data_IF_116791286527
#
_entry.id   IF_116791286527
#
_cell.length_a   1.000
_cell.length_b   1.000
_cell.length_c   1.000
_cell.angle_alpha   90.00
_cell.angle_beta   90.00
_cell.angle_gamma   90.00
#
_symmetry.space_group_name_H-M   'P 1'
#
loop_
_entity.id
_entity.type
_entity.pdbx_description
1 polymer ?
#
# COMPACT_ATOMS: atom_id res chain seq x y z
N UNK A 1 -3.70 26.66 -2.99
CA UNK A 1 -4.13 26.44 -3.82
C UNK A 1 -5.38 26.02 -3.19
N UNK A 2 -6.33 26.48 -4.02
CA UNK A 2 -7.55 27.15 -3.08
C UNK A 2 -8.38 25.64 -3.71
N UNK A 3 -9.55 25.58 -2.05
CA UNK A 3 -9.80 23.98 -2.31
C UNK A 3 -11.20 24.08 -2.89
N UNK A 4 -10.84 23.59 -3.73
CA UNK A 4 -12.31 23.40 -5.19
C UNK A 4 -12.99 21.77 -5.22
N UNK A 5 -14.16 21.85 -4.44
CA UNK A 5 -14.92 20.97 -4.66
C UNK A 5 -15.27 19.89 -5.49
N UNK A 6 -15.79 20.67 -6.56
CA UNK A 6 -15.64 19.51 -7.53
C UNK A 6 -14.51 18.80 -8.13
N UNK A 7 -13.28 19.18 -7.88
CA UNK A 7 -12.24 18.68 -8.10
C UNK A 7 -11.71 17.51 -7.52
N UNK A 8 -12.15 18.04 -5.97
CA UNK A 8 -11.46 16.86 -5.25
C UNK A 8 -12.73 15.45 -5.59
N UNK A 9 -14.41 15.62 -6.00
CA UNK A 9 -15.26 14.82 -6.00
C UNK A 9 -14.81 13.92 -7.94
N UNK A 10 -14.22 15.33 -8.55
CA UNK A 10 -13.65 13.85 -9.46
C UNK A 10 -12.40 13.36 -9.33
N UNK A 11 -11.73 13.77 -8.55
CA UNK A 11 -10.51 12.90 -7.82
C UNK A 11 -10.61 11.51 -7.44
N UNK A 12 -11.54 11.95 -6.09
CA UNK A 12 -11.85 10.85 -5.47
C UNK A 12 -12.62 9.58 -6.53
N UNK A 13 -13.43 10.26 -7.12
CA UNK A 13 -14.57 9.57 -8.61
C UNK A 13 -12.93 8.52 -9.34
N UNK A 14 -12.10 9.31 -9.67
CA UNK A 14 -11.01 8.48 -10.30
C UNK A 14 -9.80 7.85 -9.90
N UNK A 15 -9.46 7.58 -8.06
CA UNK A 15 -9.47 7.06 -7.59
C UNK A 15 -10.18 5.74 -7.64
N UNK A 16 -11.48 5.91 -7.17
CA UNK A 16 -12.07 4.74 -7.32
C UNK A 16 -12.18 3.86 -8.45
N UNK A 17 -12.32 4.20 -9.64
CA UNK A 17 -11.82 3.50 -10.84
C UNK A 17 -10.58 2.35 -10.95
N UNK A 18 -9.91 2.90 -10.12
CA UNK A 18 -8.18 2.23 -10.14
C UNK A 18 -8.94 1.07 -9.83
N UNK A 19 -10.02 0.30 -8.81
CA UNK A 19 -10.11 -0.52 -8.22
C UNK A 19 -10.79 -1.75 -9.11
N UNK A 20 -10.18 -2.81 -9.04
CA UNK A 20 -10.50 -4.22 -9.58
C UNK A 20 -10.91 -4.95 -7.93
N UNK A 21 -12.37 -5.21 -7.68
CA UNK A 21 -12.44 -5.57 -6.21
C UNK A 21 -11.87 -7.45 -6.32
N UNK A 22 -11.22 -7.85 -7.36
CA UNK A 22 -10.36 -9.48 -7.35
C UNK A 22 -9.21 -9.40 -7.08
N UNK A 23 -8.34 -7.57 -7.19
CA UNK A 23 -7.21 -7.22 -7.64
C UNK A 23 -6.40 -6.49 -6.18
N UNK A 24 -6.76 -6.88 -5.11
CA UNK A 24 -6.28 -5.79 -4.24
C UNK A 24 -5.32 -6.21 -3.27
N UNK A 25 -4.57 -5.62 -2.30
CA UNK A 25 -3.54 -5.97 -1.66
C UNK A 25 -4.14 -7.06 -0.29
N UNK A 26 -5.57 -6.73 -0.16
CA UNK A 26 -6.12 -7.82 0.87
C UNK A 26 -6.33 -9.28 0.03
N UNK A 27 -5.86 -9.06 -1.39
CA UNK A 27 -5.85 -10.82 -1.75
C UNK A 27 -4.86 -11.60 -1.91
N UNK A 28 -3.44 -10.47 -2.20
CA UNK A 28 -2.28 -11.33 -1.53
C UNK A 28 -1.72 -11.19 -0.17
N UNK A 29 -1.76 -10.33 0.53
CA UNK A 29 -1.51 -10.17 2.03
C UNK A 29 -1.76 -11.59 2.98
N UNK A 30 -0.85 -11.93 3.50
CA UNK A 30 -1.02 -13.40 4.57
C UNK A 30 -1.64 -12.49 5.89
N UNK A 31 -2.72 -11.79 6.09
CA UNK A 31 -2.96 -11.83 7.71
C UNK A 31 -3.47 -13.01 8.22
N UNK A 32 -2.04 -12.98 9.30
CA UNK A 32 -2.65 -13.91 10.09
C UNK A 32 -3.42 -13.51 11.58
N UNK A 33 -4.26 -13.85 11.65
CA UNK A 33 -5.34 -13.37 12.59
C UNK A 33 -4.33 -13.59 14.30
N UNK A 34 -4.09 -14.62 14.24
CA UNK A 34 -3.19 -15.13 15.35
C UNK A 34 -2.41 -14.00 16.42
N UNK A 35 -1.78 -13.19 14.80
CA UNK A 35 -0.88 -12.16 15.38
C UNK A 35 -1.64 -11.20 15.89
N UNK A 36 -2.82 -10.92 16.25
CA UNK A 36 -3.66 -9.73 16.07
C UNK A 36 -4.35 -9.73 17.26
N UNK A 37 -4.03 -8.52 18.18
CA UNK A 37 -4.65 -8.29 19.89
C UNK A 37 -6.46 -8.39 19.90
N UNK A 38 -6.60 -9.40 20.99
CA UNK A 38 -8.16 -9.79 21.23
C UNK A 38 -8.62 -8.49 21.82
N UNK A 39 -7.97 -7.21 22.56
CA UNK A 39 -8.37 -6.03 22.47
C UNK A 39 -8.96 -4.99 21.43
N UNK A 40 -10.51 -4.90 22.17
CA UNK A 40 -10.82 -4.28 21.33
C UNK A 40 -10.77 -2.78 20.87
N UNK A 41 -10.05 -2.29 22.41
CA UNK A 41 -9.67 -0.68 22.49
C UNK A 41 -8.08 -0.23 21.37
N UNK A 42 -7.74 -1.80 21.31
CA UNK A 42 -6.20 -1.62 20.25
C UNK A 42 -6.50 -1.52 19.03
N UNK A 43 -5.51 -0.53 17.84
CA UNK A 43 -5.56 -0.23 16.81
C UNK A 43 -5.51 -1.39 15.75
N UNK A 44 -6.37 -1.93 15.01
CA UNK A 44 -5.81 -2.93 14.13
C UNK A 44 -5.81 -2.55 12.86
N UNK A 45 -6.04 -1.56 12.36
CA UNK A 45 -5.95 -0.89 11.30
C UNK A 45 -6.10 0.53 10.93
N UNK A 46 -5.12 1.34 10.59
CA UNK A 46 -4.59 2.55 10.51
C UNK A 46 -4.17 2.76 9.20
N UNK A 47 -5.16 3.35 8.31
CA UNK A 47 -5.13 3.64 6.69
C UNK A 47 -4.71 5.18 6.85
N UNK A 48 -3.57 5.85 6.36
CA UNK A 48 -3.02 6.99 6.19
C UNK A 48 -2.56 7.66 5.22
N UNK A 49 -3.37 8.55 5.34
CA UNK A 49 -3.63 9.19 3.56
C UNK A 49 -5.12 8.60 2.78
N UNK A 50 -5.53 7.62 3.29
CA UNK A 50 -6.91 6.98 3.05
C UNK A 50 -7.43 7.42 2.39
N UNK A 51 -7.84 8.83 1.68
CA UNK A 51 -8.71 9.40 1.13
C UNK A 51 -10.22 9.71 1.90
N UNK A 52 -11.11 8.84 0.84
CA UNK A 52 -12.20 8.47 1.64
C UNK A 52 -12.67 7.39 2.45
N UNK A 53 -12.39 6.61 2.60
CA UNK A 53 -11.43 5.47 3.26
C UNK A 53 -12.08 4.25 2.47
N UNK A 54 -12.02 3.79 1.51
CA UNK A 54 -12.29 2.62 0.09
C UNK A 54 -10.90 1.67 1.17
N UNK A 55 -9.99 1.62 1.57
CA UNK A 55 -9.38 0.44 1.86
C UNK A 55 -10.04 -0.20 3.69
N UNK A 56 -10.35 0.82 4.69
CA UNK A 56 -11.07 0.51 5.69
C UNK A 56 -12.32 -0.37 5.42
N UNK A 57 -12.96 0.24 4.19
CA UNK A 57 -14.76 -0.27 3.75
C UNK A 57 -13.81 -1.79 3.70
N UNK A 58 -13.31 -2.36 2.51
CA UNK A 58 -12.80 -3.47 1.99
C UNK A 58 -12.11 -4.11 2.95
N UNK A 59 -11.82 -3.50 4.08
CA UNK A 59 -11.07 -4.05 5.20
C UNK A 59 -12.08 -5.19 6.12
N UNK A 60 -12.91 -3.90 6.30
CA UNK A 60 -14.24 -4.08 7.23
C UNK A 60 -14.94 -5.43 6.37
N UNK A 61 -15.41 -5.38 5.15
CA UNK A 61 -15.87 -6.53 4.89
C UNK A 61 -15.45 -8.12 4.55
N UNK A 62 -14.06 -7.51 4.42
CA UNK A 62 -13.58 -8.71 4.58
C UNK A 62 -13.34 -9.52 5.93
N UNK A 63 -12.79 -8.73 6.85
CA UNK A 63 -12.08 -9.15 8.19
C UNK A 63 -14.10 -8.51 9.18
N UNK A 64 -15.19 -9.18 9.00
CA UNK A 64 -15.90 -8.40 9.86
C UNK A 64 -16.03 -8.65 11.51
N UNK A 65 -15.54 -9.56 11.73
CA UNK A 65 -15.65 -10.20 13.05
C UNK A 65 -14.16 -9.96 13.54
N UNK A 66 -13.57 -8.99 13.22
CA UNK A 66 -11.82 -8.92 13.35
C UNK A 66 -11.85 -8.40 14.55
N UNK A 67 -11.59 -8.39 15.88
CA UNK A 67 -11.50 -6.98 16.91
C UNK A 67 -10.89 -5.82 16.62
N UNK A 68 -10.60 -4.90 17.46
CA UNK A 68 -9.84 -3.90 17.13
C UNK A 68 -10.41 -3.05 16.31
N UNK A 69 -9.79 -1.30 16.35
CA UNK A 69 -10.17 -0.29 16.26
C UNK A 69 -9.91 -0.53 14.28
N UNK A 70 -10.53 0.03 14.03
CA UNK A 70 -10.30 0.66 12.35
C UNK A 70 -9.90 2.15 11.96
N UNK A 71 -9.52 2.72 12.00
CA UNK A 71 -9.38 3.85 11.71
C UNK A 71 -8.61 4.62 10.14
N UNK A 72 -9.64 5.60 9.80
CA UNK A 72 -9.20 6.62 8.78
C UNK A 72 -8.46 7.79 9.00
N UNK A 73 -7.40 8.10 8.17
CA UNK A 73 -6.57 9.13 8.57
C UNK A 73 -6.26 10.22 7.58
N UNK A 74 -6.98 11.05 7.50
CA UNK A 74 -6.36 11.88 5.86
C UNK A 74 -6.41 13.71 6.73
N UNK A 75 -6.75 14.50 5.67
CA UNK A 75 -6.72 15.89 6.34
C UNK A 75 -8.28 16.30 6.43
N UNK A 76 -8.58 16.98 7.02
CA UNK A 76 -9.92 17.51 7.42
C UNK A 76 -10.94 17.45 6.51
N UNK A 77 -10.39 18.22 5.47
CA UNK A 77 -11.78 18.71 4.14
C UNK A 77 -11.83 17.16 3.59
N UNK A 78 -10.66 16.11 3.15
CA UNK A 78 -11.11 14.83 3.17
C UNK A 78 -11.86 14.22 3.78
N UNK A 79 -11.67 14.01 5.03
CA UNK A 79 -11.71 13.20 6.00
C UNK A 79 -13.33 13.52 6.01
N UNK A 80 -14.02 14.85 5.90
CA UNK A 80 -15.47 15.01 6.08
C UNK A 80 -16.29 14.54 5.17
N UNK A 81 -15.51 14.02 3.86
CA UNK A 81 -16.16 13.28 3.04
C UNK A 81 -15.63 11.81 3.02
N UNK A 82 -15.67 11.38 3.98
CA UNK A 82 -15.15 9.91 4.53
C UNK A 82 -16.78 8.62 4.00
N UNK A 83 -16.73 8.03 3.66
CA UNK A 83 -17.50 6.97 3.27
C UNK A 83 -18.32 6.47 4.75
N UNK A 84 -19.56 6.76 5.05
CA UNK A 84 -20.60 6.03 6.11
C UNK A 84 -19.91 4.55 6.54
N UNK A 85 -18.91 4.08 6.55
CA UNK A 85 -18.41 2.70 6.70
C UNK A 85 -18.59 2.45 8.27
N UNK A 86 -19.51 1.28 8.41
CA UNK A 86 -19.99 1.32 10.01
C UNK A 86 -18.76 0.23 10.59
N UNK A 87 -17.86 0.98 11.86
CA UNK A 87 -17.24 0.72 12.42
C UNK A 87 -16.13 1.25 12.31
N UNK A 88 -15.91 2.20 11.50
CA UNK A 88 -14.29 2.87 10.99
C UNK A 88 -14.40 4.03 11.70
N UNK A 89 -13.70 4.23 12.50
CA UNK A 89 -13.51 5.84 12.86
C UNK A 89 -12.17 6.62 11.69
N UNK A 90 -13.26 8.51 12.17
CA UNK A 90 -12.87 8.95 10.88
C UNK A 90 -11.24 10.32 12.06
N UNK A 91 -10.73 9.90 11.48
CA UNK A 91 -9.52 11.40 12.66
C UNK A 91 -8.34 12.20 11.22
N UNK A 92 -9.33 13.29 11.31
CA UNK A 92 -8.19 14.48 10.73
C UNK A 92 -6.58 14.12 11.11
N UNK A 93 -5.74 14.22 10.76
CA UNK A 93 -4.52 13.72 10.60
C UNK A 93 -3.49 14.32 9.20
N UNK A 94 -2.46 15.24 9.82
CA UNK A 94 -1.22 15.27 8.72
C UNK A 94 0.05 14.39 9.18
N UNK A 95 0.54 13.56 7.91
CA UNK A 95 1.53 12.35 8.23
C UNK A 95 2.92 13.10 8.51
N UNK A 96 2.79 14.62 8.43
CA UNK A 96 4.44 14.78 8.39
C UNK A 96 4.24 15.28 10.20
N UNK A 97 3.19 15.30 10.77
CA UNK A 97 3.15 15.41 12.23
C UNK A 97 3.38 13.96 13.05
N UNK A 98 3.54 13.98 14.22
CA UNK A 98 3.51 12.96 15.59
C UNK A 98 2.12 11.96 14.83
N UNK A 99 2.52 11.38 14.69
CA UNK A 99 1.36 9.95 14.38
C UNK A 99 0.48 9.64 15.69
N UNK A 100 -0.78 10.07 15.89
CA UNK A 100 -1.50 9.92 17.01
C UNK A 100 -1.74 8.31 17.58
N UNK A 101 -2.03 7.39 16.30
CA UNK A 101 -2.25 6.36 17.02
C UNK A 101 -1.57 5.48 17.25
N UNK A 102 -0.90 4.87 18.34
CA UNK A 102 0.03 4.18 18.53
C UNK A 102 -0.14 3.11 18.69
N UNK A 103 1.01 2.00 18.61
CA UNK A 103 0.97 0.34 18.64
C UNK A 103 -0.22 -0.10 18.13
N UNK A 104 -0.46 0.17 16.69
CA UNK A 104 -1.63 -0.64 15.82
C UNK A 104 -1.02 -1.20 15.17
N UNK A 105 -1.73 -2.71 14.75
CA UNK A 105 -1.44 -3.61 14.48
C UNK A 105 -0.58 -3.27 12.70
N UNK A 106 -1.33 -2.40 11.78
CA UNK A 106 -0.86 -2.26 10.27
C UNK A 106 -0.96 -0.98 10.22
N UNK A 107 -0.31 -0.12 10.30
CA UNK A 107 0.00 1.24 9.60
C UNK A 107 -0.05 1.20 8.27
N UNK A 108 -1.25 1.69 7.59
CA UNK A 108 -0.99 1.27 5.68
C UNK A 108 -1.11 2.46 5.43
N UNK A 109 -0.37 2.70 3.81
CA UNK A 109 -0.36 3.56 3.14
C UNK A 109 -0.51 3.20 1.73
N UNK A 110 -1.51 3.93 0.95
CA UNK A 110 -1.96 3.47 -0.65
C UNK A 110 -1.79 4.45 -1.45
N UNK A 111 -0.94 4.70 -2.30
CA UNK A 111 -0.48 5.81 -3.35
C UNK A 111 -0.55 7.32 -2.80
N UNK A 112 0.36 6.90 -1.95
CA UNK A 112 0.81 8.24 -1.08
C UNK A 112 1.87 8.68 -1.33
N UNK A 113 2.81 8.06 -0.95
CA UNK A 113 4.36 8.34 -1.17
C UNK A 113 5.15 8.45 -2.11
N UNK A 114 4.33 7.87 -3.36
CA UNK A 114 4.55 8.11 -4.45
C UNK A 114 4.53 9.45 -5.55
N UNK A 115 3.65 10.51 -4.40
CA UNK A 115 3.64 12.00 -4.17
C UNK A 115 4.86 12.80 -3.80
N UNK A 116 5.53 11.89 -2.76
CA UNK A 116 6.64 13.10 -2.15
C UNK A 116 8.17 12.53 -2.86
N UNK A 117 9.04 13.34 -2.78
CA UNK A 117 10.50 13.44 -3.05
C UNK A 117 10.85 12.57 -1.71
N UNK A 118 11.96 11.67 -2.10
CA UNK A 118 12.66 10.61 -1.02
C UNK A 118 12.49 11.47 0.26
N UNK A 119 13.29 11.75 0.41
CA UNK A 119 13.73 12.87 2.05
C UNK A 119 12.61 13.12 2.74
N UNK A 120 11.12 13.60 2.06
CA UNK A 120 9.78 13.68 2.63
C UNK A 120 9.08 12.30 2.70
N UNK A 121 9.31 10.74 1.73
CA UNK A 121 8.75 10.07 2.13
C UNK A 121 10.20 8.97 3.69
N UNK A 122 11.38 9.92 3.75
CA UNK A 122 11.75 9.17 4.56
C UNK A 122 11.06 9.62 6.20
N UNK A 123 10.84 11.05 6.15
CA UNK A 123 10.40 12.08 7.28
C UNK A 123 8.83 11.62 7.32
N UNK A 124 7.85 10.97 6.84
CA UNK A 124 6.90 10.57 7.50
C UNK A 124 6.92 9.23 7.57
N UNK A 125 7.56 8.12 6.99
CA UNK A 125 8.36 6.37 7.33
C UNK A 125 8.51 6.49 8.76
N UNK A 126 9.65 7.89 9.62
CA UNK A 126 10.14 7.85 10.41
C UNK A 126 9.14 8.19 11.87
N UNK A 127 8.28 9.40 10.90
CA UNK A 127 6.52 9.56 11.99
C UNK A 127 5.88 8.60 12.72
N UNK A 128 5.40 7.64 11.65
CA UNK A 128 4.98 6.48 11.69
C UNK A 128 5.73 5.59 12.67
N UNK A 129 6.81 5.07 12.08
CA UNK A 129 7.90 4.34 12.77
C UNK A 129 8.03 4.54 14.61
N UNK A 130 8.04 5.94 14.84
CA UNK A 130 7.71 6.56 16.09
C UNK A 130 6.72 5.28 17.20
N UNK A 131 5.42 5.38 16.37
CA UNK A 131 3.91 5.04 16.76
C UNK A 131 4.01 3.36 16.55
N UNK A 132 5.66 2.80 16.04
CA UNK A 132 4.95 1.38 15.99
C UNK A 132 5.46 0.52 17.51
N UNK A 133 4.85 -0.14 17.59
CA UNK A 133 5.28 -1.08 18.95
C UNK A 133 6.31 -2.17 17.87
N UNK A 134 7.28 -2.74 18.94
CA UNK A 134 8.36 -4.10 18.38
C UNK A 134 7.90 -5.57 18.77
N UNK A 135 8.11 -5.81 17.67
CA UNK A 135 7.61 -7.47 17.49
C UNK A 135 5.81 -7.31 17.43
N UNK A 136 5.70 -6.47 17.07
CA UNK A 136 3.84 -6.04 16.70
C UNK A 136 3.34 -5.41 15.55
N UNK A 137 3.78 -4.23 15.47
CA UNK A 137 3.40 -3.36 14.59
C UNK A 137 3.83 -3.50 13.31
N UNK A 138 3.08 -3.72 11.97
CA UNK A 138 3.66 -3.56 10.52
C UNK A 138 3.32 -2.46 9.80
N UNK A 139 4.07 -1.62 9.37
CA UNK A 139 3.83 -0.78 8.06
C UNK A 139 3.68 -1.45 7.23
N UNK A 140 2.54 -1.21 5.90
CA UNK A 140 1.99 -1.97 4.77
C UNK A 140 2.31 -0.56 3.64
N UNK A 141 3.35 -0.65 2.70
CA UNK A 141 3.27 0.81 1.54
C UNK A 141 2.85 -0.34 0.70
N UNK A 142 1.70 0.07 0.12
CA UNK A 142 1.13 -0.44 -1.30
C UNK A 142 1.07 0.64 -2.59
N UNK A 143 1.94 0.42 -3.39
CA UNK A 143 2.58 1.38 -4.01
C UNK A 143 3.21 0.72 -5.50
N UNK A 144 3.24 1.31 -6.63
CA UNK A 144 3.71 0.77 -7.84
C UNK A 144 5.51 0.35 -7.43
N UNK A 145 5.80 -0.13 -7.63
CA UNK A 145 6.68 -0.67 -7.44
C UNK A 145 7.82 -1.37 -8.93
N UNK A 146 8.61 -0.18 -9.65
CA UNK A 146 9.36 -0.70 -10.62
C UNK A 146 10.27 -1.89 -10.98
N UNK A 147 10.41 -2.52 -12.03
CA UNK A 147 11.61 -3.33 -11.86
C UNK A 147 12.83 -2.71 -12.72
N UNK A 148 13.88 -2.76 -12.61
CA UNK A 148 15.03 -1.89 -12.69
C UNK A 148 15.36 -1.84 -14.40
N UNK A 149 14.90 -2.96 -14.94
CA UNK A 149 14.85 -2.47 -16.80
C UNK A 149 13.49 -2.88 -17.36
N UNK A 150 13.19 -2.47 -18.53
CA UNK A 150 12.30 -3.16 -18.93
C UNK A 150 10.63 -3.08 -18.78
N UNK A 151 10.90 -1.72 -17.80
CA UNK A 151 9.42 -0.75 -17.41
C UNK A 151 8.59 -0.87 -18.69
N UNK A 152 7.19 -1.15 -18.57
CA UNK A 152 5.91 -0.72 -19.43
C UNK A 152 5.72 0.54 -20.30
N UNK A 153 5.86 1.09 -21.06
CA UNK A 153 5.82 2.67 -21.74
C UNK A 153 4.43 3.30 -20.82
N UNK A 154 3.41 2.40 -20.46
CA UNK A 154 2.19 3.06 -19.50
C UNK A 154 3.27 3.34 -18.28
N UNK A 155 4.11 2.85 -17.33
CA UNK A 155 4.40 2.66 -16.25
C UNK A 155 5.82 4.19 -16.69
N UNK A 156 6.22 4.10 -17.37
CA UNK A 156 7.22 4.97 -17.76
C UNK A 156 6.51 6.57 -17.57
N UNK A 157 5.18 6.11 -18.33
CA UNK A 157 4.41 7.32 -18.37
C UNK A 157 4.17 7.70 -17.26
N UNK A 158 3.24 7.48 -16.20
CA UNK A 158 2.98 7.83 -15.09
C UNK A 158 4.39 8.15 -13.76
N UNK A 159 5.12 7.47 -14.22
CA UNK A 159 6.56 8.09 -13.56
C UNK A 159 7.06 9.66 -14.17
N UNK A 160 6.96 9.81 -15.40
CA UNK A 160 7.04 11.33 -15.99
C UNK A 160 6.00 12.25 -15.24
N UNK A 161 4.96 11.46 -15.58
CA UNK A 161 3.70 12.18 -14.56
C UNK A 161 4.04 12.79 -13.03
N UNK A 162 4.32 11.67 -12.24
CA UNK A 162 4.86 12.09 -11.01
C UNK A 162 5.87 13.01 -10.68
N UNK A 163 6.64 13.23 -11.69
CA UNK A 163 8.18 13.92 -12.04
C UNK A 163 7.41 15.43 -12.35
N UNK A 164 6.70 15.60 -13.20
CA UNK A 164 5.98 16.80 -13.62
C UNK A 164 5.23 17.58 -12.69
N UNK A 165 4.13 16.45 -12.19
CA UNK A 165 3.17 17.21 -11.16
C UNK A 165 3.48 17.27 -9.76
N UNK A 166 4.84 16.65 -9.08
CA UNK A 166 4.76 16.46 -7.59
C UNK A 166 6.28 16.65 -7.41
N UNK A 167 7.43 16.60 -8.49
CA UNK A 167 9.03 16.84 -8.46
C UNK A 167 9.11 15.51 -7.17
N UNK A 168 8.75 14.24 -7.21
CA UNK A 168 8.68 13.19 -7.09
C UNK A 168 8.74 11.60 -8.13
N UNK A 169 8.65 10.52 -8.21
CA UNK A 169 9.18 9.98 -8.84
C UNK A 169 8.32 8.19 -8.26
N UNK A 170 7.97 7.66 -8.59
CA UNK A 170 7.42 5.80 -9.13
C UNK A 170 9.07 5.39 -8.64
N UNK A 171 9.14 4.32 -7.81
CA UNK A 171 10.17 3.68 -7.20
C UNK A 171 10.33 2.27 -7.19
N UNK A 172 11.99 1.59 -7.75
CA UNK A 172 12.33 0.09 -7.64
C UNK A 172 11.98 -0.28 -6.24
N UNK A 173 12.03 -1.95 -6.34
CA UNK A 173 12.21 -2.39 -4.70
C UNK A 173 13.31 -2.10 -4.19
N UNK A 174 14.27 -1.58 -4.92
CA UNK A 174 15.98 -1.39 -4.09
C UNK A 174 15.65 -0.04 -3.76
N UNK A 175 14.85 0.89 -4.25
CA UNK A 175 14.83 2.50 -3.79
C UNK A 175 14.27 2.19 -2.30
N UNK A 176 12.93 1.69 -2.55
CA UNK A 176 11.88 1.17 -1.60
C UNK A 176 12.70 0.57 0.14
N UNK A 177 13.53 -0.22 -0.32
CA UNK A 177 14.63 -1.03 0.47
C UNK A 177 15.36 -0.31 1.44
N UNK A 178 16.35 0.68 0.71
CA UNK A 178 17.17 1.76 1.20
C UNK A 178 16.26 3.16 1.92
N UNK A 179 15.08 3.27 1.19
CA UNK A 179 14.24 4.56 2.21
C UNK A 179 14.06 3.68 3.47
N UNK A 180 13.46 2.28 3.67
CA UNK A 180 12.99 2.08 4.80
C UNK A 180 14.30 1.66 5.41
N UNK A 181 15.56 1.71 4.86
CA UNK A 181 16.63 1.28 5.63
C UNK A 181 17.25 2.56 6.61
N UNK A 182 17.02 3.59 5.64
CA UNK A 182 17.57 4.88 6.37
C UNK A 182 16.15 5.62 7.40
N UNK A 183 14.98 4.85 7.50
CA UNK A 183 13.90 5.78 8.17
C UNK A 183 14.10 4.49 9.21
N UNK A 184 14.60 3.24 8.90
CA UNK A 184 15.07 2.58 10.28
C UNK A 184 14.23 1.21 10.23
N UNK A 185 13.23 1.15 9.45
CA UNK A 185 12.63 -0.32 9.28
C UNK A 185 13.68 -0.74 8.04
N UNK A 186 13.29 -2.30 7.97
CA UNK A 186 13.55 -3.19 7.31
C UNK A 186 12.46 -3.47 6.55
N UNK A 187 12.88 -3.77 4.92
CA UNK A 187 11.66 -4.74 4.05
C UNK A 187 11.79 -5.83 4.19
N UNK A 188 10.71 -6.34 4.80
CA UNK A 188 10.45 -8.22 4.79
C UNK A 188 9.64 -9.13 3.86
N UNK A 189 9.05 -8.55 2.61
CA UNK A 189 8.35 -9.21 1.97
C UNK A 189 7.75 -8.30 0.92
N UNK A 190 7.67 -8.22 -0.62
CA UNK A 190 6.82 -7.83 -1.42
C UNK A 190 5.72 -8.62 -2.12
N UNK A 191 4.52 -8.06 -2.21
CA UNK A 191 3.45 -9.17 -2.82
C UNK A 191 3.08 -8.24 -3.91
N UNK A 192 3.12 -8.64 -4.86
CA UNK A 192 2.19 -7.96 -6.38
C UNK A 192 1.03 -8.92 -6.76
N UNK A 193 0.18 -7.96 -6.85
CA UNK A 193 -1.03 -8.38 -7.19
C UNK A 193 -1.78 -7.85 -8.31
N UNK A 194 -1.11 -6.83 -9.05
CA UNK A 194 -1.73 -6.14 -10.35
C UNK A 194 -0.55 -5.21 -11.27
N UNK A 195 0.03 -6.17 -12.26
CA UNK A 195 0.92 -5.44 -12.84
C UNK A 195 2.21 -4.96 -12.03
N UNK A 196 2.79 -3.88 -11.49
CA UNK A 196 3.65 -3.35 -10.93
C UNK A 196 3.11 -2.91 -9.10
N UNK A 197 1.70 -2.60 -9.09
CA UNK A 197 0.97 -2.31 -8.19
C UNK A 197 1.33 -3.71 -7.09
N UNK A 198 1.71 -3.48 -6.05
CA UNK A 198 2.34 -4.49 -4.44
C UNK A 198 2.01 -3.84 -3.35
N UNK A 199 2.13 -4.53 -2.34
CA UNK A 199 2.09 -4.35 -1.20
C UNK A 199 3.67 -4.87 -0.36
N UNK A 200 3.96 -3.45 0.40
CA UNK A 200 5.39 -4.29 1.01
C UNK A 200 5.29 -4.11 2.10
N UNK A 201 5.69 -5.37 2.71
CA UNK A 201 5.84 -5.33 4.22
C UNK A 201 7.15 -4.78 5.27
N UNK A 202 6.67 -3.99 5.90
CA UNK A 202 7.65 -3.17 6.41
C UNK A 202 7.54 -3.15 8.36
N UNK A 203 8.69 -3.75 8.99
CA UNK A 203 8.80 -3.88 10.13
C UNK A 203 10.32 -3.08 10.80
N UNK A 204 10.08 -2.70 12.09
CA UNK A 204 11.60 -2.56 13.00
C UNK A 204 12.79 -3.34 12.71
N UNK A 205 13.61 -3.09 12.39
CA UNK A 205 14.96 -3.67 12.73
C UNK A 205 14.79 -4.52 13.90
N UNK A 206 15.22 -5.71 13.37
CA UNK A 206 15.39 -6.88 15.11
C UNK A 206 14.27 -7.42 15.28
N UNK A 207 12.35 -7.26 14.90
CA UNK A 207 11.80 -7.61 15.03
C UNK A 207 12.05 -9.19 14.15
N UNK A 208 11.97 -10.69 14.62
CA UNK A 208 12.29 -11.29 14.41
C UNK A 208 11.55 -11.80 13.37
N UNK A 209 11.89 -11.92 11.68
CA UNK A 209 11.63 -12.36 11.17
C UNK A 209 11.72 -13.74 10.50
N UNK A 210 10.42 -14.60 10.85
CA UNK A 210 10.73 -15.77 10.61
C UNK A 210 11.08 -15.95 9.18
N UNK A 211 12.07 -15.84 8.47
CA UNK A 211 12.59 -15.83 6.92
C UNK A 211 11.16 -16.71 5.93
N UNK A 212 11.05 -16.00 5.19
CA UNK A 212 10.15 -17.00 3.77
C UNK A 212 11.74 -17.33 3.37
N UNK A 213 11.68 -18.81 2.99
CA UNK A 213 12.38 -19.23 1.68
C UNK A 213 13.01 -18.92 0.65
N UNK A 214 14.43 -19.02 0.53
CA UNK A 214 14.83 -19.33 -0.92
C UNK A 214 14.28 -19.10 -2.27
N UNK A 215 14.99 -18.05 -3.25
CA UNK A 215 14.82 -17.77 -4.27
C UNK A 215 14.96 -19.55 -5.23
N UNK A 216 13.35 -19.87 -5.29
CA UNK A 216 13.25 -21.13 -6.09
C UNK A 216 12.77 -20.40 -7.35
N UNK A 217 13.73 -20.48 -8.60
CA UNK A 217 13.73 -20.05 -10.14
C UNK A 217 13.34 -21.29 -10.55
N UNK A 218 11.75 -21.30 -10.55
CA UNK A 218 11.28 -23.02 -11.74
C UNK A 218 10.55 -22.54 -12.81
N UNK A 219 11.92 -21.92 -13.61
CA UNK A 219 11.42 -22.22 -15.02
C UNK A 219 10.92 -23.72 -15.25
N UNK A 220 9.61 -23.30 -16.45
CA UNK A 220 8.90 -24.76 -17.00
C UNK A 220 7.99 -24.66 -16.96
N UNK A 221 6.74 -24.33 -18.05
CA UNK A 221 5.90 -24.46 -19.01
C UNK A 221 6.36 -24.05 -20.10
N UNK A 222 6.86 -25.28 -21.01
CA UNK A 222 7.17 -24.97 -22.76
C UNK A 222 5.89 -25.57 -22.96
N UNK A 223 5.00 -24.41 -23.39
CA UNK A 223 3.91 -25.32 -24.06
C UNK A 223 3.88 -24.93 -25.78
N UNK A 224 3.97 -26.32 -26.25
CA UNK A 224 4.35 -26.31 -27.91
C UNK A 224 3.11 -26.32 -27.90
N UNK A 225 2.86 -24.98 -29.26
CA UNK A 225 1.86 -25.08 -30.22
C UNK A 225 1.92 -25.79 -31.57
N UNK A 226 1.26 -26.85 -31.71
CA UNK A 226 1.46 -27.23 -33.31
C UNK A 226 0.79 -27.13 -33.77
N UNK A 227 1.46 -26.36 -35.10
CA UNK A 227 0.76 -25.68 -35.81
C UNK A 227 0.49 -26.55 -36.70
N UNK A 228 -0.92 -26.42 -37.55
CA UNK A 228 -1.52 -27.68 -38.03
C UNK A 228 -2.09 -26.36 -39.27
N UNK A 229 -1.20 -26.30 -40.43
CA UNK A 229 -1.49 -26.22 -41.86
C UNK A 229 -0.45 -26.30 -42.92
N UNK A 230 -1.39 -27.34 -43.32
CA UNK A 230 -1.02 -28.16 -44.44
C UNK A 230 -2.10 -28.61 -45.39
N UNK A 231 -2.10 -28.52 -46.01
CA UNK A 231 -2.92 -28.51 -47.50
C UNK A 231 -4.39 -28.76 -48.09
N UNK A 232 -4.40 -27.62 -48.93
CA UNK A 232 -5.20 -27.91 -50.12
C UNK A 232 -5.19 -26.62 -50.69
N UNK A 233 -4.10 -26.37 -52.01
CA UNK A 233 -3.99 -27.65 -53.39
C UNK A 233 -3.76 -26.54 -54.68
N UNK A 234 -3.14 -26.49 -55.47
CA UNK A 234 -2.63 -26.27 -56.41
C UNK A 234 -1.19 -26.37 -56.99
#
# INVERSE_FOLDING_TARGET
MEFQPETLKNFNTFMSLRRKPAQTWLSVYPLDRSTISDDPDKAVFVDIGGGIGHQCAQFKEKYPDLPGRVILQDLSPVVAQALPTPGVENIAHDFFKEQPVKGAKFYFMRLTLHNWPTPKVIEIIQRIKEAMEPGYSVLLIDEMVLPESKVSAHACMLDLMMMGAFASAERTEKEWKEIGEEAGLQLVEKYNYFQYESVMDFRLKGDGVKGGVEDGVKDGVKDGVKDSSAENGA
#
